data_IF_400106445331
#
_entry.id   IF_400106445331
#
_cell.length_a   1.000
_cell.length_b   1.000
_cell.length_c   1.000
_cell.angle_alpha   90.00
_cell.angle_beta   90.00
_cell.angle_gamma   90.00
#
_symmetry.space_group_name_H-M   'P 1'
#
loop_
_entity.id
_entity.type
_entity.pdbx_description
1 polymer ?
#
# COMPACT_ATOMS: atom_id res chain seq x y z
N UNK A 1 -22.92 -45.79 -15.29
CA UNK A 1 -21.85 -45.05 -15.61
C UNK A 1 -20.66 -44.80 -14.47
N UNK A 2 -19.49 -45.18 -14.58
CA UNK A 2 -18.52 -45.73 -13.64
C UNK A 2 -17.81 -44.80 -13.18
N UNK A 3 -17.63 -44.56 -11.38
CA UNK A 3 -17.06 -43.94 -10.72
C UNK A 3 -16.01 -43.61 -10.74
N UNK A 4 -15.07 -42.30 -11.03
CA UNK A 4 -13.72 -42.04 -11.16
C UNK A 4 -13.46 -41.82 -9.58
N UNK A 5 -12.47 -42.48 -9.16
CA UNK A 5 -12.30 -42.20 -7.83
C UNK A 5 -10.50 -41.50 -8.36
N UNK A 6 -10.35 -40.29 -7.94
CA UNK A 6 -8.92 -39.86 -7.86
C UNK A 6 -8.17 -39.98 -6.68
N UNK A 7 -6.57 -40.61 -6.88
CA UNK A 7 -5.84 -40.57 -5.63
C UNK A 7 -5.19 -39.89 -5.05
N UNK A 8 -5.31 -39.47 -3.89
CA UNK A 8 -5.22 -38.50 -2.87
C UNK A 8 -3.59 -38.50 -3.10
N UNK A 9 -3.74 -37.08 -3.12
CA UNK A 9 -1.74 -36.48 -2.97
C UNK A 9 -1.93 -36.09 -1.44
N UNK A 10 -1.37 -36.82 -0.91
CA UNK A 10 -0.56 -36.84 0.49
C UNK A 10 0.35 -35.40 0.09
N UNK A 11 -0.08 -34.73 0.78
CA UNK A 11 0.77 -33.10 0.99
C UNK A 11 1.81 -33.08 2.27
N UNK A 12 3.00 -33.46 2.01
CA UNK A 12 3.76 -33.28 3.10
C UNK A 12 4.29 -32.10 3.71
N UNK A 13 3.98 -31.84 4.96
CA UNK A 13 4.28 -30.60 5.43
C UNK A 13 5.87 -31.01 5.49
N UNK A 14 7.13 -30.28 4.87
CA UNK A 14 8.44 -29.78 5.00
C UNK A 14 8.42 -28.76 6.25
N UNK A 15 8.19 -28.85 7.52
CA UNK A 15 9.09 -27.74 8.58
C UNK A 15 10.10 -27.55 8.28
N UNK A 16 10.66 -26.45 7.96
CA UNK A 16 12.04 -25.72 7.80
C UNK A 16 12.06 -24.56 8.48
N UNK A 17 12.57 -24.84 9.35
CA UNK A 17 13.07 -23.98 10.78
C UNK A 17 14.31 -23.87 10.31
N UNK A 18 14.90 -22.84 9.43
CA UNK A 18 15.82 -21.85 9.53
C UNK A 18 16.10 -20.94 9.45
N UNK A 19 16.29 -20.23 10.69
CA UNK A 19 16.70 -18.60 11.23
C UNK A 19 17.71 -18.35 9.96
N UNK A 20 17.34 -17.04 8.88
CA UNK A 20 18.61 -16.74 8.02
C UNK A 20 18.10 -15.08 7.71
N UNK A 21 18.61 -14.13 8.95
CA UNK A 21 18.90 -12.69 8.28
C UNK A 21 19.11 -12.79 6.71
N UNK A 22 18.27 -12.94 5.65
CA UNK A 22 18.54 -12.28 4.52
C UNK A 22 17.81 -11.21 4.16
N UNK A 23 18.97 -10.04 3.83
CA UNK A 23 18.77 -9.17 3.28
C UNK A 23 18.35 -9.85 1.56
N UNK A 24 17.30 -9.86 1.32
CA UNK A 24 17.06 -9.93 0.03
C UNK A 24 17.32 -8.92 -1.00
N UNK A 25 18.89 -8.74 -1.59
CA UNK A 25 18.07 -8.41 -3.09
C UNK A 25 17.92 -8.95 -4.01
N UNK A 26 16.74 -8.64 -4.17
CA UNK A 26 16.10 -9.30 -5.50
C UNK A 26 16.99 -9.37 -6.65
N UNK A 27 17.49 -10.26 -7.51
CA UNK A 27 18.38 -10.44 -8.25
C UNK A 27 17.22 -10.57 -9.47
N UNK A 28 17.39 -9.33 -10.19
CA UNK A 28 17.25 -8.95 -11.79
C UNK A 28 18.35 -9.86 -12.99
N UNK A 29 17.93 -11.18 -13.00
CA UNK A 29 18.83 -11.37 -14.10
C UNK A 29 18.08 -12.24 -15.06
N UNK A 30 17.38 -11.20 -16.19
CA UNK A 30 17.21 -11.17 -17.63
C UNK A 30 17.03 -10.12 -18.48
N UNK A 31 18.26 -9.37 -18.10
CA UNK A 31 18.20 -8.47 -19.58
C UNK A 31 20.17 -8.72 -19.81
N UNK A 32 20.62 -8.92 -21.04
CA UNK A 32 21.40 -9.53 -21.81
C UNK A 32 22.22 -7.65 -22.05
N UNK A 33 23.49 -7.69 -21.34
CA UNK A 33 24.32 -6.76 -21.91
C UNK A 33 24.09 -5.08 -21.88
N UNK A 34 25.02 -4.89 -21.04
CA UNK A 34 26.92 -3.89 -21.38
C UNK A 34 26.98 -3.70 -20.34
N UNK A 35 28.39 -4.35 -20.45
CA UNK A 35 29.70 -3.24 -19.46
C UNK A 35 29.99 -2.71 -17.85
N UNK A 36 30.09 -4.23 -17.31
CA UNK A 36 31.47 -3.84 -16.75
C UNK A 36 31.91 -2.68 -15.95
N UNK A 37 32.23 -3.33 -14.91
CA UNK A 37 33.03 -2.74 -13.70
C UNK A 37 32.60 -1.65 -12.82
N UNK A 38 32.31 -1.62 -11.02
CA UNK A 38 33.34 -2.40 -10.57
C UNK A 38 32.62 -2.19 -9.19
N UNK A 39 33.11 -3.49 -8.42
CA UNK A 39 33.02 -3.95 -7.00
C UNK A 39 33.32 -3.15 -6.15
N UNK A 40 32.08 -3.03 -5.21
CA UNK A 40 32.23 -2.32 -3.75
C UNK A 40 30.94 -2.88 -2.45
N UNK A 41 31.24 -3.85 -2.53
CA UNK A 41 29.98 -4.66 -1.48
C UNK A 41 30.66 -4.00 0.57
N UNK A 42 29.69 -3.92 0.99
CA UNK A 42 30.02 -3.29 2.43
C UNK A 42 28.62 -2.96 3.41
N UNK A 43 28.05 -3.96 3.73
CA UNK A 43 27.23 -4.47 4.82
C UNK A 43 27.60 -4.29 5.98
N UNK A 44 27.95 -3.02 6.46
CA UNK A 44 28.22 -2.91 8.11
C UNK A 44 27.24 -1.68 8.42
N UNK A 45 26.23 -1.29 9.56
CA UNK A 45 26.52 -0.94 10.76
C UNK A 45 24.98 -0.15 10.32
N UNK A 46 24.09 0.07 10.90
CA UNK A 46 23.58 0.65 11.96
C UNK A 46 23.81 2.15 12.08
N UNK A 47 22.44 3.53 11.55
CA UNK A 47 22.25 4.40 12.30
C UNK A 47 23.28 5.36 11.92
N UNK A 48 23.00 6.46 10.93
CA UNK A 48 22.73 7.69 11.61
C UNK A 48 22.48 8.91 10.78
N UNK A 49 21.66 9.73 10.86
CA UNK A 49 21.06 10.86 10.10
C UNK A 49 22.23 11.30 8.92
N UNK A 50 21.08 12.12 7.92
CA UNK A 50 21.56 13.21 7.01
C UNK A 50 22.59 12.95 6.07
N UNK A 51 21.73 13.34 4.66
CA UNK A 51 22.35 14.58 3.90
C UNK A 51 20.69 14.51 2.80
N UNK A 52 20.26 15.63 2.44
CA UNK A 52 19.46 15.57 1.41
C UNK A 52 20.51 16.11 0.04
N UNK A 53 20.89 15.15 -1.29
CA UNK A 53 21.79 15.44 -2.01
C UNK A 53 20.28 15.97 -3.03
N UNK A 54 19.95 17.39 -3.49
CA UNK A 54 19.18 17.86 -4.51
C UNK A 54 20.27 18.39 -5.52
N UNK A 55 20.44 17.73 -6.84
CA UNK A 55 20.78 18.55 -7.70
C UNK A 55 19.94 17.89 -9.24
N UNK A 56 19.10 19.36 -10.12
CA UNK A 56 19.86 20.02 -9.96
C UNK A 56 18.93 20.78 -11.70
N UNK A 57 18.24 21.72 -12.32
CA UNK A 57 17.94 22.03 -13.30
C UNK A 57 16.59 22.54 -13.14
N UNK A 58 16.24 24.19 -12.87
CA UNK A 58 16.25 25.06 -13.83
C UNK A 58 15.67 25.37 -14.89
N UNK A 59 14.50 25.84 -14.79
CA UNK A 59 13.25 27.06 -15.82
C UNK A 59 12.57 27.92 -14.78
N UNK A 60 12.73 28.92 -15.05
CA UNK A 60 12.78 30.63 -13.95
C UNK A 60 11.26 30.69 -14.35
N UNK A 61 10.79 31.61 -13.21
CA UNK A 61 9.88 32.98 -13.29
C UNK A 61 10.46 33.69 -11.55
N UNK A 62 10.14 35.27 -12.20
CA UNK A 62 10.97 36.09 -10.86
C UNK A 62 9.31 36.20 -10.12
N UNK A 63 9.13 36.22 -9.05
CA UNK A 63 8.65 37.02 -8.14
C UNK A 63 8.32 36.77 -6.34
N UNK A 64 9.75 37.77 -6.11
CA UNK A 64 8.83 38.95 -5.44
C UNK A 64 8.49 38.72 -3.94
N UNK A 65 9.19 39.02 -2.70
CA UNK A 65 8.59 39.49 -1.42
C UNK A 65 8.18 38.63 -0.27
N UNK A 66 8.59 38.23 0.71
CA UNK A 66 8.15 38.04 1.84
C UNK A 66 8.54 37.60 3.38
N UNK A 67 9.24 38.11 4.27
CA UNK A 67 9.91 37.69 5.52
C UNK A 67 10.41 36.61 6.15
N UNK A 68 11.47 36.28 6.75
CA UNK A 68 11.95 36.04 7.39
C UNK A 68 11.06 35.03 8.84
N UNK A 69 11.32 34.36 9.42
CA UNK A 69 11.61 34.22 10.75
C UNK A 69 12.98 33.38 11.15
N UNK A 70 13.20 33.94 12.23
CA UNK A 70 14.55 33.62 13.15
C UNK A 70 14.88 32.22 14.08
N UNK A 71 15.68 31.74 13.21
CA UNK A 71 16.52 30.86 14.59
C UNK A 71 16.42 30.80 15.58
N UNK A 72 16.25 29.40 16.59
CA UNK A 72 16.68 29.28 17.78
C UNK A 72 15.94 28.08 18.51
N UNK A 73 16.97 27.17 18.65
CA UNK A 73 18.03 27.24 20.00
C UNK A 73 18.33 25.73 20.00
N UNK A 74 19.81 25.51 19.97
CA UNK A 74 20.19 23.69 20.59
C UNK A 74 19.97 23.52 21.95
N UNK A 75 19.30 22.48 22.45
CA UNK A 75 19.01 21.64 23.72
C UNK A 75 19.14 20.44 23.83
N UNK A 76 20.63 19.92 24.08
CA UNK A 76 20.64 18.27 24.31
C UNK A 76 20.01 18.20 26.02
N UNK A 77 19.74 17.13 25.92
CA UNK A 77 19.64 16.29 27.47
C UNK A 77 19.13 15.07 27.49
N UNK A 78 20.38 14.21 28.71
CA UNK A 78 21.01 13.01 28.53
C UNK A 78 19.97 12.55 29.83
N UNK A 79 19.64 10.78 29.73
CA UNK A 79 19.70 10.28 31.04
C UNK A 79 18.35 9.91 31.72
N UNK A 80 18.24 8.85 32.15
CA UNK A 80 17.03 8.43 32.60
C UNK A 80 16.36 6.65 32.88
N UNK A 81 17.81 6.24 33.41
CA UNK A 81 17.30 4.58 34.04
C UNK A 81 16.51 4.82 35.37
N UNK A 82 15.44 3.88 35.03
CA UNK A 82 15.33 3.35 36.35
C UNK A 82 13.86 2.90 36.75
N UNK A 83 13.42 2.21 36.78
CA UNK A 83 11.95 1.26 37.61
C UNK A 83 10.91 1.99 37.33
N UNK A 84 9.52 1.25 37.79
CA UNK A 84 9.07 0.09 38.52
C UNK A 84 8.22 -0.30 38.61
N UNK A 85 7.81 -1.79 38.45
CA UNK A 85 6.65 -2.70 38.52
C UNK A 85 5.47 -1.55 39.58
N UNK A 86 4.34 -1.61 39.25
CA UNK A 86 3.49 -1.40 39.54
C UNK A 86 1.92 -1.79 38.64
N UNK A 87 1.74 -3.11 39.71
CA UNK A 87 0.02 -4.10 39.61
C UNK A 87 -0.59 -2.82 39.97
N UNK A 88 -1.32 -2.15 39.00
CA UNK A 88 -2.41 -1.12 39.76
C UNK A 88 -3.56 -1.68 38.53
N UNK A 89 -4.38 -2.73 39.05
CA UNK A 89 -5.77 -3.52 38.40
C UNK A 89 -6.81 -2.05 39.01
N UNK A 90 -7.30 -1.40 38.22
CA UNK A 90 -8.17 -0.41 38.11
C UNK A 90 -8.80 -0.59 37.12
N UNK A 91 -10.44 -0.45 37.10
CA UNK A 91 -11.14 -0.91 36.27
C UNK A 91 -11.32 0.27 34.84
N UNK A 92 -10.86 0.50 34.15
CA UNK A 92 -11.58 0.77 33.52
C UNK A 92 -12.51 1.13 32.25
N UNK A 93 -13.86 0.98 33.32
CA UNK A 93 -14.90 0.84 32.98
C UNK A 93 -15.04 2.22 31.39
N UNK A 94 -13.81 1.97 30.67
CA UNK A 94 -14.54 3.06 29.13
C UNK A 94 -15.65 2.42 28.25
N UNK A 95 -16.59 3.16 29.00
CA UNK A 95 -18.54 3.39 28.24
C UNK A 95 -18.07 4.48 27.40
N UNK A 96 -16.99 4.64 27.12
CA UNK A 96 -16.79 5.78 25.85
C UNK A 96 -17.91 5.27 25.16
N UNK A 97 -19.04 6.23 24.63
CA UNK A 97 -19.55 6.10 23.64
C UNK A 97 -19.72 6.20 22.36
N UNK A 98 -19.32 4.64 22.00
CA UNK A 98 -19.37 4.29 20.20
C UNK A 98 -20.39 5.20 19.55
N UNK A 99 -19.31 6.69 19.33
CA UNK A 99 -19.69 7.14 18.18
C UNK A 99 -20.22 5.77 16.72
N UNK A 100 -21.72 6.09 16.30
CA UNK A 100 -21.70 5.39 15.64
C UNK A 100 -20.76 5.53 14.74
N UNK A 101 -19.96 4.67 13.93
CA UNK A 101 -19.02 5.06 13.40
C UNK A 101 -20.06 4.83 11.83
N UNK A 102 -20.50 6.07 10.76
CA UNK A 102 -20.79 6.05 9.89
C UNK A 102 -20.81 4.66 8.98
N UNK A 103 -22.87 4.65 8.70
CA UNK A 103 -22.65 3.28 8.51
C UNK A 103 -22.11 2.94 7.46
N UNK A 104 -20.88 1.88 7.39
CA UNK A 104 -20.51 1.91 6.00
C UNK A 104 -21.63 0.75 5.40
N UNK A 105 -21.77 1.17 4.33
CA UNK A 105 -22.77 0.09 3.45
C UNK A 105 -21.87 -0.63 2.38
N UNK A 106 -20.26 -0.54 2.34
CA UNK A 106 -19.63 -1.31 1.56
C UNK A 106 -18.74 -2.00 2.69
N UNK A 107 -17.49 -2.08 2.23
CA UNK A 107 -16.43 -3.02 3.12
C UNK A 107 -15.75 -1.70 4.16
N UNK A 108 -15.21 -1.58 5.38
CA UNK A 108 -14.88 -0.81 6.07
C UNK A 108 -13.01 -1.24 5.80
N UNK A 109 -12.48 -0.41 5.60
CA UNK A 109 -10.74 -0.70 5.48
C UNK A 109 -10.34 0.69 5.62
N UNK A 110 -9.01 0.78 6.09
CA UNK A 110 -8.45 2.38 6.20
C UNK A 110 -8.86 3.42 6.33
N UNK A 111 -10.16 3.60 7.25
CA UNK A 111 -10.71 4.64 7.58
C UNK A 111 -11.66 4.90 6.18
N UNK A 112 -12.13 4.21 5.29
CA UNK A 112 -12.76 4.11 4.21
C UNK A 112 -14.09 3.14 4.01
N UNK A 113 -15.28 3.53 3.27
CA UNK A 113 -16.26 2.63 2.55
C UNK A 113 -15.49 2.32 1.18
N UNK A 114 -14.94 1.10 1.53
CA UNK A 114 -14.71 -0.03 -0.16
C UNK A 114 -15.95 -0.32 -0.87
N UNK A 115 -15.92 -0.22 -2.18
CA UNK A 115 -16.90 -1.31 -2.82
C UNK A 115 -16.42 -1.53 -3.78
N UNK A 116 -16.87 -2.84 -4.46
CA UNK A 116 -16.24 -3.35 -5.56
C UNK A 116 -17.36 -3.13 -6.66
N UNK A 117 -16.46 -2.22 -8.04
CA UNK A 117 -17.26 -1.84 -9.28
C UNK A 117 -17.84 -2.94 -10.11
N UNK A 118 -19.08 -2.90 -10.42
CA UNK A 118 -19.52 -3.58 -11.34
C UNK A 118 -18.27 -3.97 -12.61
N UNK A 119 -18.66 -4.80 -13.53
CA UNK A 119 -17.62 -4.96 -14.88
C UNK A 119 -17.76 -3.96 -15.87
N UNK A 120 -16.50 -3.26 -15.76
CA UNK A 120 -16.71 -1.75 -16.80
C UNK A 120 -16.74 -1.09 -16.17
N UNK A 121 -17.59 -0.29 -15.02
CA UNK A 121 -17.29 0.48 -14.22
C UNK A 121 -16.36 1.19 -13.41
N UNK A 122 -16.53 2.48 -13.77
CA UNK A 122 -14.93 3.60 -12.91
C UNK A 122 -15.59 3.84 -11.41
N UNK A 123 -14.67 4.09 -10.64
CA UNK A 123 -14.95 4.39 -9.56
C UNK A 123 -15.74 5.84 -9.45
N UNK A 124 -15.79 6.52 -10.23
CA UNK A 124 -16.90 8.22 -10.67
C UNK A 124 -18.38 6.91 -10.22
N UNK A 125 -18.42 6.05 -11.57
CA UNK A 125 -19.61 5.34 -11.79
C UNK A 125 -20.31 4.70 -10.43
N UNK A 126 -19.13 3.92 -9.69
CA UNK A 126 -19.77 3.19 -8.27
C UNK A 126 -19.87 3.93 -7.35
N UNK A 127 -18.89 5.20 -6.75
CA UNK A 127 -18.84 5.97 -5.99
C UNK A 127 -20.44 7.52 -6.39
N UNK A 128 -21.04 7.40 -6.90
CA UNK A 128 -21.98 8.00 -7.38
C UNK A 128 -23.61 7.91 -6.80
N UNK A 129 -23.49 6.75 -5.84
CA UNK A 129 -24.36 6.66 -5.06
C UNK A 129 -23.86 6.99 -3.31
N UNK A 130 -22.60 7.17 -3.36
CA UNK A 130 -21.91 6.93 -2.15
C UNK A 130 -21.04 8.28 -2.22
N UNK A 131 -21.69 9.48 -1.98
CA UNK A 131 -21.00 10.63 -1.66
C UNK A 131 -19.64 11.02 -2.81
N UNK A 132 -19.87 10.36 -3.70
CA UNK A 132 -18.71 10.48 -4.90
C UNK A 132 -16.96 9.98 -4.08
N UNK A 133 -15.96 9.99 -4.60
CA UNK A 133 -14.84 8.93 -4.72
C UNK A 133 -14.15 10.01 -3.62
N UNK A 134 -13.61 8.39 -2.91
CA UNK A 134 -12.61 9.23 -1.72
C UNK A 134 -11.38 10.05 -2.25
N UNK A 135 -10.90 11.37 -1.61
CA UNK A 135 -10.12 11.98 -2.44
C UNK A 135 -8.62 11.69 -1.81
N UNK A 136 -7.89 10.53 -0.88
CA UNK A 136 -6.98 10.13 -0.59
C UNK A 136 -7.18 8.59 -1.44
N UNK A 137 -8.51 8.11 -2.06
CA UNK A 137 -8.25 6.38 -2.43
C UNK A 137 -7.15 6.05 -3.32
N UNK A 138 -6.55 7.04 -4.04
CA UNK A 138 -4.99 6.69 -4.70
C UNK A 138 -3.90 6.65 -3.67
N UNK A 139 -3.69 7.17 -2.49
CA UNK A 139 -2.71 6.86 -1.61
C UNK A 139 -2.82 5.70 -1.29
N UNK A 140 -3.87 4.39 -1.12
CA UNK A 140 -4.04 3.81 -0.71
C UNK A 140 -4.12 2.13 -1.81
N UNK A 141 -4.57 2.34 -2.72
CA UNK A 141 -5.06 1.39 -4.20
C UNK A 141 -3.96 2.23 -4.96
N UNK A 142 -3.71 3.51 -4.88
CA UNK A 142 -2.28 3.54 -6.43
C UNK A 142 -1.65 3.07 -6.75
N UNK A 143 -0.76 3.78 -7.53
CA UNK A 143 0.50 3.09 -7.99
C UNK A 143 1.45 3.42 -6.94
N UNK A 144 2.46 3.24 -6.69
CA UNK A 144 3.83 3.82 -5.94
C UNK A 144 3.59 5.03 -5.77
N UNK A 145 3.88 5.78 -6.99
CA UNK A 145 4.11 7.06 -7.62
C UNK A 145 2.95 7.59 -6.77
N UNK A 146 1.93 7.52 -6.46
CA UNK A 146 0.69 8.16 -5.73
C UNK A 146 0.62 7.76 -3.97
N UNK A 147 1.95 6.58 -3.58
CA UNK A 147 1.75 5.68 -2.44
C UNK A 147 1.34 4.86 -2.22
N UNK A 148 0.80 4.35 -2.95
CA UNK A 148 -0.07 2.94 -2.53
C UNK A 148 0.74 1.90 -2.81
N UNK A 149 0.37 0.88 -2.52
CA UNK A 149 1.45 -0.59 -2.74
C UNK A 149 0.75 -1.39 -2.42
N UNK A 150 0.59 -3.18 -2.81
CA UNK A 150 0.50 -3.96 -3.06
C UNK A 150 -0.15 -4.71 -1.67
N UNK A 151 0.60 -4.46 -0.90
CA UNK A 151 -0.18 -4.92 1.14
C UNK A 151 -1.85 -3.95 1.07
N UNK A 152 -1.51 -2.61 0.92
CA UNK A 152 -2.83 -2.25 0.87
C UNK A 152 -4.16 -2.75 -0.05
N UNK A 153 -3.34 -2.82 -0.62
CA UNK A 153 -4.49 -3.57 -2.14
C UNK A 153 -5.04 -4.52 -1.81
N UNK A 154 -4.40 -5.82 -1.17
CA UNK A 154 -4.45 -7.20 -0.30
C UNK A 154 -4.90 -6.93 0.37
N UNK A 155 -5.47 -5.69 1.49
CA UNK A 155 -6.08 -5.65 2.74
C UNK A 155 -7.17 -5.37 2.56
N UNK A 156 -7.43 -4.63 1.02
CA UNK A 156 -8.47 -3.80 0.40
C UNK A 156 -9.43 -4.85 0.11
N UNK A 157 -9.05 -5.80 -0.74
CA UNK A 157 -9.54 -6.62 -1.12
C UNK A 157 -9.85 -7.79 -0.20
N UNK A 158 -9.06 -8.39 0.80
CA UNK A 158 -9.45 -9.32 2.11
C UNK A 158 -10.94 -8.69 2.43
N UNK A 159 -11.23 -7.21 2.67
CA UNK A 159 -12.26 -6.27 3.17
C UNK A 159 -13.35 -6.90 2.34
N UNK A 160 -13.01 -6.59 1.17
CA UNK A 160 -14.22 -7.16 -0.03
C UNK A 160 -14.53 -8.78 -0.36
N UNK A 161 -13.94 -9.59 0.57
CA UNK A 161 -13.82 -10.92 0.61
C UNK A 161 -13.36 -11.62 -0.73
N UNK A 162 -12.45 -11.11 -1.16
CA UNK A 162 -11.12 -11.54 -2.05
C UNK A 162 -9.98 -12.07 -2.02
N UNK A 163 -9.68 -13.13 -1.37
CA UNK A 163 -8.52 -13.79 -0.18
C UNK A 163 -7.61 -13.95 -2.14
N UNK A 164 -7.48 -13.87 -2.73
CA UNK A 164 -6.56 -14.31 -3.67
C UNK A 164 -5.71 -12.47 -3.80
N UNK A 165 -4.08 -13.20 -2.98
CA UNK A 165 -3.15 -12.33 -3.36
C UNK A 165 -2.99 -11.39 -4.43
N UNK A 166 -2.89 -9.50 -4.28
CA UNK A 166 -2.53 -9.08 -5.87
C UNK A 166 -1.58 -9.65 -6.49
N UNK A 167 -1.58 -9.57 -7.77
CA UNK A 167 -0.51 -9.70 -8.64
C UNK A 167 -0.12 -8.43 -9.00
N UNK A 168 1.44 -8.09 -8.86
CA UNK A 168 1.83 -6.63 -9.09
C UNK A 168 1.91 -6.26 -11.10
N UNK A 169 1.68 -5.51 -11.43
CA UNK A 169 1.86 -6.00 -12.80
C UNK A 169 1.82 -3.99 -13.54
N UNK A 170 2.09 -4.01 -14.75
CA UNK A 170 2.56 -2.76 -15.59
C UNK A 170 1.68 -2.91 -16.55
N UNK A 171 0.93 -1.77 -16.98
CA UNK A 171 0.01 -1.73 -18.27
C UNK A 171 0.87 -0.42 -18.80
N UNK A 172 0.66 -0.76 -20.42
CA UNK A 172 1.49 -0.07 -21.35
C UNK A 172 0.11 1.01 -22.07
N UNK A 173 -1.00 0.99 -21.60
CA UNK A 173 -2.50 1.45 -22.57
C UNK A 173 -2.90 2.93 -21.80
N UNK A 174 -1.95 3.01 -20.54
CA UNK A 174 -1.98 4.64 -19.75
C UNK A 174 -3.31 4.79 -18.98
N UNK A 175 -4.05 3.66 -18.60
CA UNK A 175 -5.06 3.45 -18.07
C UNK A 175 -4.62 2.72 -16.45
N UNK A 176 -4.75 3.73 -15.33
CA UNK A 176 -4.56 3.51 -14.16
C UNK A 176 -5.97 2.97 -13.17
N UNK A 177 -5.72 1.93 -13.67
CA UNK A 177 -7.07 1.01 -12.88
C UNK A 177 -6.92 0.81 -11.16
N UNK A 178 -5.54 0.54 -10.88
CA UNK A 178 -5.25 0.77 -9.70
C UNK A 178 -5.09 -0.90 -9.10
N UNK A 179 -5.94 -0.89 -7.67
CA UNK A 179 -6.13 -2.34 -7.33
C UNK A 179 -7.65 -2.94 -7.93
N UNK A 180 -7.20 -4.14 -8.60
CA UNK A 180 -8.98 -4.73 -9.26
C UNK A 180 -8.37 -5.94 -9.28
N UNK A 181 -9.72 -6.54 -9.67
CA UNK A 181 -9.98 -7.62 -10.20
C UNK A 181 -10.44 -8.13 -11.15
N UNK A 182 -9.51 -9.18 -12.24
CA UNK A 182 -9.98 -9.54 -13.55
C UNK A 182 -10.06 -11.11 -13.49
N UNK A 183 -10.97 -11.57 -13.83
CA UNK A 183 -11.50 -13.00 -13.60
C UNK A 183 -11.66 -13.54 -12.35
N UNK A 184 -11.00 -14.20 -12.02
CA UNK A 184 -10.99 -14.67 -10.27
C UNK A 184 -9.76 -13.74 -9.66
N UNK A 185 -8.65 -13.69 -10.81
CA UNK A 185 -7.52 -12.94 -10.36
C UNK A 185 -7.26 -11.38 -9.62
N UNK A 186 -6.60 -11.25 -8.37
CA UNK A 186 -6.44 -9.94 -8.28
C UNK A 186 -5.75 -9.13 -8.98
N UNK A 187 -5.26 -7.74 -8.87
CA UNK A 187 -3.85 -7.15 -9.09
C UNK A 187 -4.13 -5.96 -9.07
N UNK A 188 -2.67 -5.33 -8.63
CA UNK A 188 -2.24 -3.91 -7.95
C UNK A 188 -1.07 -3.54 -9.51
N UNK A 189 -1.83 -2.48 -9.82
CA UNK A 189 -0.59 -1.53 -11.16
C UNK A 189 0.11 -1.07 -10.40
N UNK A 190 1.23 -1.20 -10.48
CA UNK A 190 2.42 -0.34 -10.33
C UNK A 190 2.66 0.97 -11.39
N UNK A 191 2.11 0.70 -12.45
CA UNK A 191 1.76 1.77 -13.43
C UNK A 191 0.76 1.43 -14.53
N UNK A 192 0.08 2.62 -14.75
CA UNK A 192 -0.30 4.03 -14.63
C UNK A 192 -0.42 4.20 -13.40
N UNK A 193 -0.49 5.81 -13.24
CA UNK A 193 -1.13 6.33 -12.11
C UNK A 193 -2.53 5.91 -11.70
N UNK A 194 -3.05 5.58 -10.74
CA UNK A 194 -4.61 5.64 -10.64
C UNK A 194 -5.27 6.49 -11.24
N UNK A 195 -6.33 6.36 -11.71
CA UNK A 195 -7.24 7.16 -12.11
C UNK A 195 -8.70 6.91 -11.91
N UNK A 196 -9.30 7.26 -11.02
CA UNK A 196 -11.30 7.26 -10.81
C UNK A 196 -12.16 7.29 -12.19
N UNK A 197 -11.62 7.90 -13.16
CA UNK A 197 -12.54 7.65 -14.32
C UNK A 197 -11.56 6.48 -14.93
N UNK A 198 -10.92 5.88 -15.02
CA UNK A 198 -10.08 4.55 -15.62
C UNK A 198 -11.43 3.22 -15.56
N UNK A 199 -11.75 3.18 -16.92
CA UNK A 199 -12.64 1.98 -16.76
C UNK A 199 -11.87 0.75 -18.28
N UNK A 200 -12.31 -0.09 -18.02
CA UNK A 200 -12.30 -1.70 -18.93
C UNK A 200 -13.27 -3.04 -18.35
N UNK A 201 -13.88 -3.23 -19.37
CA UNK A 201 -15.17 -4.12 -19.23
C UNK A 201 -15.06 -5.36 -18.92
N UNK A 202 -14.21 -5.91 -18.91
CA UNK A 202 -13.54 -6.92 -17.96
C UNK A 202 -13.13 -6.98 -16.70
N UNK A 203 -13.40 -5.97 -15.90
CA UNK A 203 -12.82 -5.56 -14.41
C UNK A 203 -13.50 -4.87 -14.09
N UNK A 204 -13.37 -5.61 -12.62
CA UNK A 204 -14.11 -5.00 -11.30
C UNK A 204 -13.08 -3.95 -10.73
N UNK A 205 -12.87 -2.72 -10.23
CA UNK A 205 -12.19 -1.91 -9.27
C UNK A 205 -12.58 -1.57 -8.66
N UNK A 206 -11.48 -1.82 -7.50
CA UNK A 206 -11.77 -1.07 -6.19
C UNK A 206 -12.16 -0.18 -5.94
N UNK A 207 -13.08 0.36 -5.62
CA UNK A 207 -13.08 2.04 -5.37
C UNK A 207 -13.31 2.63 -3.75
N UNK A 208 -12.62 3.38 -2.93
CA UNK A 208 -13.30 4.16 -2.00
C UNK A 208 -14.10 5.10 -2.33
N UNK A 209 -15.42 5.29 -1.66
CA UNK A 209 -16.25 6.26 -1.46
C UNK A 209 -16.29 7.24 0.27
N UNK A 210 -17.17 8.18 -0.10
CA UNK A 210 -17.47 9.16 0.56
C UNK A 210 -18.61 8.93 1.67
N UNK A 211 -18.69 8.52 2.47
CA UNK A 211 -20.14 8.47 3.29
C UNK A 211 -20.39 9.90 4.04
#
# INVERSE_FOLDING_TARGET
MPSSQRPGRSLLWIAALVGTCACSVYDEELISAAALEETGGGCDGCSISGRQSVAGGSGGARAAGGASPSAGGAGAEAGGAGAEAGTGAAGMNSSGGAQSEPECSGAPAAGHCWYLGELGASCQQTCAAHGGVAADAAAIIGSPAQGGTAKECASVLSALGITSAPIESKRYDGRGLGCHVYGEDAYWLVSPAYSSTATMSRVRVTCACQE
#
